data_IF_767146467494
#
_entry.id   IF_767146467494
#
_cell.length_a   1.000
_cell.length_b   1.000
_cell.length_c   1.000
_cell.angle_alpha   90.00
_cell.angle_beta   90.00
_cell.angle_gamma   90.00
#
_symmetry.space_group_name_H-M   'P 1'
#
loop_
_entity.id
_entity.type
_entity.pdbx_description
1 polymer ?
#
# COMPACT_ATOMS: atom_id res chain seq x y z
N UNK A 1 -12.07 14.09 -5.37
CA UNK A 1 -11.68 13.06 -4.53
C UNK A 1 -9.69 13.43 -4.03
N UNK A 2 -9.94 13.81 -3.15
CA UNK A 2 -8.33 13.99 -2.49
C UNK A 2 -7.40 12.59 -2.66
N UNK A 3 -6.20 13.34 -2.66
CA UNK A 3 -5.06 12.60 -2.75
C UNK A 3 -5.05 11.70 -1.17
N UNK A 4 -4.69 10.43 -1.07
CA UNK A 4 -4.41 9.51 -0.06
C UNK A 4 -2.73 9.28 0.43
N UNK A 5 -2.75 9.50 1.02
CA UNK A 5 -1.27 9.33 1.74
C UNK A 5 -0.90 8.90 2.85
N UNK A 6 -0.02 8.03 2.87
CA UNK A 6 0.78 7.07 4.22
C UNK A 6 2.14 6.65 4.24
N UNK A 7 2.59 6.73 5.73
CA UNK A 7 3.56 6.00 5.67
C UNK A 7 3.37 4.52 5.51
N UNK A 8 3.98 3.38 4.86
CA UNK A 8 3.72 2.32 5.83
C UNK A 8 5.30 1.62 5.14
N UNK A 9 5.36 0.14 5.09
CA UNK A 9 6.64 -1.02 5.33
C UNK A 9 6.28 -2.24 4.43
N UNK A 10 7.00 -2.75 3.12
CA UNK A 10 6.58 -4.39 3.39
C UNK A 10 6.55 -4.65 4.34
N UNK A 11 6.09 -6.15 4.95
CA UNK A 11 6.34 -6.47 6.44
C UNK A 11 7.56 -7.95 5.67
N UNK A 12 8.46 -7.84 6.47
CA UNK A 12 10.21 -8.25 6.76
C UNK A 12 9.39 -10.15 6.28
N UNK A 13 8.43 -10.63 5.58
CA UNK A 13 7.85 -12.30 5.21
C UNK A 13 8.06 -12.43 4.34
N UNK A 14 7.96 -13.88 3.69
CA UNK A 14 8.05 -13.72 2.07
C UNK A 14 7.04 -13.31 1.40
N UNK A 15 5.50 -13.65 2.12
CA UNK A 15 4.05 -12.98 1.69
C UNK A 15 3.92 -11.71 1.13
N UNK A 16 5.17 -10.82 1.89
CA UNK A 16 5.16 -9.63 1.70
C UNK A 16 5.06 -8.94 0.49
N UNK A 17 6.14 -9.60 -0.33
CA UNK A 17 5.84 -9.28 -1.58
C UNK A 17 5.98 -11.12 -2.45
N UNK A 18 5.20 -10.83 -3.16
CA UNK A 18 4.79 -12.08 -4.03
C UNK A 18 5.11 -12.04 -5.66
N UNK A 19 5.93 -12.51 -5.92
CA UNK A 19 5.68 -12.86 -7.68
C UNK A 19 4.97 -13.95 -8.33
N UNK A 20 4.56 -13.71 -9.55
CA UNK A 20 3.67 -14.53 -10.28
C UNK A 20 3.63 -14.48 -11.96
N UNK A 21 2.52 -15.65 -12.19
CA UNK A 21 2.72 -15.47 -14.05
C UNK A 21 1.93 -14.04 -14.43
N UNK A 22 1.12 -13.82 -12.90
CA UNK A 22 0.19 -12.62 -13.23
C UNK A 22 1.21 -11.28 -13.06
N UNK A 23 2.00 -11.08 -12.69
CA UNK A 23 3.01 -10.05 -11.94
C UNK A 23 3.17 -9.98 -10.63
N UNK A 24 2.78 -8.77 -9.47
CA UNK A 24 3.21 -8.65 -7.88
C UNK A 24 2.23 -8.62 -7.35
N UNK A 25 2.20 -8.94 -5.75
CA UNK A 25 1.51 -8.75 -5.11
C UNK A 25 1.86 -8.26 -3.71
N UNK A 26 1.86 -7.09 -3.09
CA UNK A 26 2.40 -6.39 -2.35
C UNK A 26 1.72 -6.32 -1.27
N UNK A 27 1.86 -7.12 0.29
CA UNK A 27 1.17 -6.25 1.33
C UNK A 27 1.97 -4.88 1.93
N UNK A 28 1.27 -4.22 2.86
CA UNK A 28 2.19 -3.15 3.63
C UNK A 28 1.52 -2.75 4.52
N UNK A 29 2.21 -2.83 5.76
CA UNK A 29 2.20 -2.72 7.17
C UNK A 29 1.65 -0.67 7.71
N UNK A 30 0.80 -0.67 7.71
CA UNK A 30 0.40 0.93 8.02
C UNK A 30 0.36 1.05 9.70
N UNK A 31 0.91 1.57 9.92
CA UNK A 31 0.94 2.12 11.42
C UNK A 31 -0.16 3.11 11.90
N UNK A 32 -0.93 2.57 13.01
CA UNK A 32 -2.12 2.91 13.21
C UNK A 32 -2.19 4.36 12.91
N UNK A 33 -1.84 5.44 13.19
CA UNK A 33 -1.26 6.74 12.87
C UNK A 33 -2.64 7.34 11.48
N UNK A 34 -2.58 6.19 10.66
CA UNK A 34 -2.63 6.43 9.32
C UNK A 34 -4.10 5.24 8.94
N UNK A 35 -4.78 4.65 9.96
CA UNK A 35 -5.78 4.00 9.79
C UNK A 35 -6.87 4.61 9.06
N UNK A 36 -7.21 5.77 9.08
CA UNK A 36 -8.17 6.75 8.56
C UNK A 36 -7.73 6.90 7.08
N UNK A 37 -6.78 6.71 6.63
CA UNK A 37 -5.75 6.98 5.19
C UNK A 37 -5.81 5.93 4.08
N UNK A 38 -5.57 4.32 5.63
CA UNK A 38 -6.06 3.32 5.13
C UNK A 38 -7.90 2.91 4.32
N UNK A 39 -8.30 3.25 5.36
CA UNK A 39 -10.01 2.93 5.09
C UNK A 39 -10.36 3.30 4.04
N UNK A 40 -9.37 4.41 3.54
CA UNK A 40 -10.31 5.41 2.17
C UNK A 40 -9.39 4.42 0.68
N UNK A 41 -9.07 3.70 1.11
CA UNK A 41 -8.88 2.44 0.05
C UNK A 41 -9.78 1.56 -0.32
N UNK A 42 -10.97 1.29 0.71
CA UNK A 42 -12.02 0.64 0.35
C UNK A 42 -12.87 1.18 -0.96
N UNK A 43 -12.86 2.75 -1.22
CA UNK A 43 -13.54 3.52 -1.91
C UNK A 43 -12.69 3.23 -3.84
N UNK A 44 -11.79 2.68 -3.29
CA UNK A 44 -10.42 2.83 -4.97
C UNK A 44 -10.93 0.84 -5.55
N UNK A 45 -11.66 -0.19 -4.60
CA UNK A 45 -12.09 -1.19 -5.17
C UNK A 45 -12.99 -0.85 -7.02
N UNK A 46 -12.00 -2.12 -8.15
CA UNK A 46 -12.38 -2.21 -8.90
C UNK A 46 -12.02 -1.08 -9.79
N UNK A 47 -11.08 0.07 -9.47
CA UNK A 47 -10.71 1.11 -10.44
C UNK A 47 -9.25 0.78 -10.56
N UNK A 48 -8.83 1.39 -11.44
CA UNK A 48 -7.41 1.37 -11.82
C UNK A 48 -6.41 2.30 -10.92
N UNK A 49 -5.23 2.28 -10.19
CA UNK A 49 -4.59 3.02 -9.17
C UNK A 49 -3.46 3.13 -10.13
N UNK A 50 -2.92 4.63 -9.69
CA UNK A 50 -1.81 5.18 -10.23
C UNK A 50 -1.30 5.30 -8.56
N UNK A 51 0.54 4.32 -8.18
CA UNK A 51 1.32 4.24 -7.12
C UNK A 51 2.07 4.40 -7.44
N UNK A 52 2.77 5.69 -6.56
CA UNK A 52 3.84 5.91 -6.25
C UNK A 52 4.54 5.81 -5.14
N UNK A 53 5.50 5.06 -4.76
CA UNK A 53 6.05 5.08 -3.63
C UNK A 53 7.43 5.68 -3.80
N UNK A 54 7.84 6.36 -2.86
CA UNK A 54 9.22 7.36 -2.16
C UNK A 54 9.75 6.60 -0.98
N UNK A 55 10.99 5.85 -0.84
CA UNK A 55 11.64 6.12 0.21
C UNK A 55 11.41 7.25 0.93
N UNK A 56 11.04 7.07 2.39
CA UNK A 56 11.32 7.99 3.83
C UNK A 56 13.00 7.72 3.76
N UNK A 57 13.72 8.55 3.97
CA UNK A 57 14.55 8.49 5.02
C UNK A 57 14.54 8.91 6.36
N UNK A 58 14.79 8.23 7.32
CA UNK A 58 14.41 8.73 8.41
C UNK A 58 14.89 7.23 9.40
#
# INVERSE_FOLDING_TARGET
MGKIEFLASIPPIQSGLKFGGDGARVQFDIPETYLSEAIKLVTCKNKVLKITVEIKEG
#
